data_IF_553224893228
#
_entry.id   IF_553224893228
#
_cell.length_a   1.000
_cell.length_b   1.000
_cell.length_c   1.000
_cell.angle_alpha   90.00
_cell.angle_beta   90.00
_cell.angle_gamma   90.00
#
_symmetry.space_group_name_H-M   'P 1'
#
loop_
_entity.id
_entity.type
_entity.pdbx_description
1 polymer ?
#
# COMPACT_ATOMS: atom_id res chain seq x y z
N UNK A 1 47.22 0.91 -0.26
CA UNK A 1 46.60 1.44 1.02
C UNK A 1 44.93 1.62 0.88
N UNK A 2 44.17 0.83 0.85
CA UNK A 2 42.74 1.36 0.62
C UNK A 2 42.50 1.08 2.07
N UNK A 3 41.20 1.43 2.55
CA UNK A 3 40.19 1.50 4.21
C UNK A 3 40.99 1.60 5.53
N UNK A 4 42.67 1.94 5.46
CA UNK A 4 42.99 2.01 6.92
C UNK A 4 42.38 3.01 8.34
N UNK A 5 42.02 4.07 7.53
CA UNK A 5 40.79 5.22 8.15
C UNK A 5 39.60 4.44 8.75
N UNK A 6 39.13 3.06 7.64
CA UNK A 6 37.98 2.91 8.05
C UNK A 6 38.06 2.05 8.85
N UNK A 7 38.72 1.13 8.88
CA UNK A 7 39.14 0.19 9.55
C UNK A 7 39.52 0.71 11.17
N UNK A 8 40.30 1.92 11.42
CA UNK A 8 40.64 2.55 12.63
C UNK A 8 39.36 2.74 13.14
N UNK A 9 38.14 3.00 12.13
CA UNK A 9 37.02 3.59 13.05
C UNK A 9 36.24 2.65 13.52
N UNK A 10 36.01 1.33 12.75
CA UNK A 10 35.49 -0.05 12.77
C UNK A 10 36.39 -0.51 14.44
N UNK A 11 37.93 -0.59 14.79
CA UNK A 11 38.21 -1.08 15.91
C UNK A 11 37.55 -0.27 16.95
N UNK A 12 37.49 1.37 16.98
CA UNK A 12 36.77 1.88 18.50
C UNK A 12 35.62 1.17 18.57
N UNK A 13 34.76 0.94 17.29
CA UNK A 13 33.21 0.86 17.58
C UNK A 13 32.89 -1.22 17.51
N UNK A 14 34.07 -1.17 18.17
CA UNK A 14 34.30 -2.80 18.46
C UNK A 14 34.22 -3.75 17.40
N UNK A 15 34.04 -3.33 16.12
CA UNK A 15 33.80 -4.23 15.17
C UNK A 15 32.70 -4.21 14.92
N UNK A 16 32.38 -3.63 15.03
CA UNK A 16 30.58 -3.26 13.94
C UNK A 16 30.68 -3.02 12.17
N UNK A 17 30.42 -3.73 11.63
CA UNK A 17 30.48 -3.33 10.44
C UNK A 17 29.56 -1.76 9.58
N UNK A 18 30.73 -1.32 9.33
CA UNK A 18 30.17 0.14 8.10
C UNK A 18 30.38 -0.31 6.92
N UNK A 19 29.69 0.20 6.11
CA UNK A 19 29.51 0.32 4.85
C UNK A 19 28.90 1.98 4.55
N UNK A 20 29.96 2.25 3.60
CA UNK A 20 30.01 3.86 2.85
C UNK A 20 28.90 3.73 1.61
N UNK A 21 28.44 4.61 1.58
CA UNK A 21 27.67 4.63 0.38
C UNK A 21 27.68 6.38 -0.47
N UNK A 22 27.71 6.26 -1.74
CA UNK A 22 27.61 7.71 -2.47
C UNK A 22 26.10 8.26 -2.16
N UNK A 23 25.79 9.44 -1.35
CA UNK A 23 24.49 9.84 -1.05
C UNK A 23 23.95 10.54 -2.52
N UNK A 24 23.05 10.67 -2.97
CA UNK A 24 21.94 11.11 -3.95
C UNK A 24 20.42 12.00 -3.15
N UNK A 25 20.73 13.32 -4.10
CA UNK A 25 19.27 13.88 -3.71
C UNK A 25 18.30 13.23 -3.79
N UNK A 26 18.20 12.50 -5.38
CA UNK A 26 17.02 11.24 -5.88
C UNK A 26 17.17 10.19 -4.88
N UNK A 27 15.99 10.55 -4.27
CA UNK A 27 15.58 9.16 -2.91
C UNK A 27 15.75 7.56 -3.70
N UNK A 28 15.30 7.47 -5.65
CA UNK A 28 15.63 6.51 -6.27
C UNK A 28 16.73 5.80 -6.44
N UNK A 29 17.79 6.67 -6.75
CA UNK A 29 19.48 6.77 -7.15
C UNK A 29 19.91 6.08 -5.55
N UNK A 30 19.22 7.04 -4.41
CA UNK A 30 19.72 7.02 -3.10
C UNK A 30 19.44 5.53 -2.65
N UNK A 31 18.55 4.95 -2.95
CA UNK A 31 17.50 4.11 -2.01
C UNK A 31 18.31 2.74 -2.68
N UNK A 32 18.95 2.65 -3.56
CA UNK A 32 19.86 1.89 -4.63
C UNK A 32 20.65 1.68 -4.13
N UNK A 33 21.77 2.54 -3.34
CA UNK A 33 22.95 2.81 -3.09
C UNK A 33 22.97 2.26 -1.26
N UNK A 34 21.93 2.95 -0.90
CA UNK A 34 21.34 2.01 0.57
C UNK A 34 21.23 0.67 0.97
N UNK A 35 20.77 -0.20 -0.26
CA UNK A 35 20.19 -1.45 -0.24
C UNK A 35 21.42 -2.31 -0.74
N UNK A 36 22.65 -1.98 -1.18
CA UNK A 36 24.12 -2.55 -1.33
C UNK A 36 24.23 -3.71 -0.21
N UNK A 37 24.02 -4.86 -0.50
CA UNK A 37 24.84 -5.20 -2.42
C UNK A 37 23.69 -6.09 -2.98
N UNK A 38 22.28 -5.98 -2.31
CA UNK A 38 21.23 -6.29 -3.27
C UNK A 38 21.14 -5.58 -4.34
N UNK A 39 20.70 -5.90 -5.56
CA UNK A 39 20.69 -5.75 -7.03
C UNK A 39 19.04 -5.59 -6.70
N UNK A 40 18.32 -4.28 -7.32
CA UNK A 40 17.49 -3.61 -7.37
C UNK A 40 16.97 -3.92 -8.92
N UNK A 41 15.76 -4.88 -9.32
CA UNK A 41 15.16 -4.58 -10.45
C UNK A 41 14.27 -3.13 -10.92
N UNK A 42 13.29 -3.04 -9.78
CA UNK A 42 12.60 -2.04 -9.78
C UNK A 42 12.19 -0.96 -9.02
N UNK A 43 11.61 0.51 -8.29
CA UNK A 43 11.83 1.40 -7.43
C UNK A 43 10.76 2.05 -8.06
N UNK A 44 9.50 2.12 -7.19
CA UNK A 44 8.14 2.85 -7.49
C UNK A 44 8.02 3.61 -6.07
N UNK A 45 8.31 4.91 -6.45
CA UNK A 45 7.88 6.27 -5.36
C UNK A 45 6.20 6.37 -4.87
N UNK A 46 6.07 5.92 -4.05
CA UNK A 46 4.45 6.40 -3.62
C UNK A 46 4.42 7.89 -2.39
N UNK A 47 3.74 8.80 -3.19
CA UNK A 47 4.63 9.98 -2.53
C UNK A 47 3.20 10.53 -1.17
N UNK A 48 2.18 9.75 -1.55
CA UNK A 48 1.28 10.03 -0.58
C UNK A 48 1.30 9.24 0.88
N UNK A 49 2.41 8.32 0.96
CA UNK A 49 2.63 7.60 2.18
C UNK A 49 4.09 7.87 2.29
N UNK A 50 4.84 8.28 1.70
CA UNK A 50 6.04 8.25 2.09
C UNK A 50 6.95 6.94 1.95
N UNK A 51 6.33 5.84 0.90
CA UNK A 51 6.64 4.51 0.41
C UNK A 51 8.12 4.40 -0.41
N UNK A 52 8.71 3.84 -0.26
CA UNK A 52 9.45 3.14 -1.55
C UNK A 52 9.32 1.63 -1.85
N UNK A 53 8.30 1.02 -2.52
CA UNK A 53 8.43 0.11 -3.21
C UNK A 53 9.07 -0.43 -4.17
N UNK A 54 10.15 -1.54 -3.46
CA UNK A 54 10.92 -2.27 -4.19
C UNK A 54 11.08 -3.48 -4.42
N UNK A 55 11.18 -3.38 -5.71
CA UNK A 55 11.27 -4.73 -6.77
C UNK A 55 12.77 -5.57 -6.56
N UNK A 56 12.82 -6.88 -6.23
CA UNK A 56 13.97 -7.52 -6.89
C UNK A 56 13.64 -9.09 -7.20
N UNK A 57 15.06 -9.23 -7.62
CA UNK A 57 14.83 -11.06 -7.83
C UNK A 57 14.57 -12.10 -6.79
N UNK A 58 14.15 -12.96 -7.06
CA UNK A 58 13.55 -13.85 -5.53
C UNK A 58 15.00 -14.32 -5.08
N UNK A 59 16.17 -14.69 -5.18
CA UNK A 59 17.60 -14.85 -4.99
C UNK A 59 18.14 -13.61 -3.57
N UNK A 60 17.33 -12.19 -4.33
CA UNK A 60 17.88 -11.16 -4.19
C UNK A 60 17.21 -10.43 -2.88
N UNK A 61 16.14 -11.33 -2.60
CA UNK A 61 14.82 -10.66 -1.55
C UNK A 61 15.67 -10.66 0.09
N UNK A 62 16.27 -11.60 0.32
CA UNK A 62 16.86 -12.23 1.77
C UNK A 62 18.17 -11.27 2.13
N UNK A 63 18.95 -10.65 1.02
CA UNK A 63 19.98 -9.69 1.23
C UNK A 63 19.60 -8.34 1.22
N UNK A 64 18.09 -8.31 0.39
CA UNK A 64 17.77 -7.07 0.26
C UNK A 64 16.97 -6.51 1.52
N UNK A 65 16.43 -7.61 1.99
CA UNK A 65 15.92 -7.33 3.85
C UNK A 65 17.00 -7.58 4.92
N UNK A 66 18.25 -8.54 4.88
CA UNK A 66 19.39 -8.35 5.60
C UNK A 66 18.53 -9.32 6.92
N UNK A 67 19.69 -9.66 7.40
CA UNK A 67 19.80 -10.63 8.68
C UNK A 67 18.55 -9.52 9.39
N UNK A 68 17.52 -10.32 10.15
CA UNK A 68 16.32 -9.52 11.34
C UNK A 68 15.70 -8.45 10.38
N UNK A 69 16.04 -8.20 9.45
CA UNK A 69 15.74 -6.99 8.65
C UNK A 69 16.49 -5.24 8.60
N UNK A 70 17.55 -5.69 8.97
CA UNK A 70 18.59 -4.96 9.69
C UNK A 70 18.90 -4.02 8.04
N UNK A 71 18.86 -4.43 7.14
CA UNK A 71 19.16 -4.04 6.23
C UNK A 71 18.26 -2.75 5.60
N UNK A 72 17.05 -3.19 5.33
CA UNK A 72 15.88 -2.14 4.85
C UNK A 72 15.86 -1.14 6.16
N UNK A 73 15.53 -1.61 7.13
CA UNK A 73 15.60 -0.85 8.81
C UNK A 73 16.52 0.60 8.65
N UNK A 74 18.00 0.20 7.98
CA UNK A 74 19.20 1.33 7.73
C UNK A 74 19.00 1.50 7.12
N UNK A 75 18.60 1.23 5.48
CA UNK A 75 17.88 2.23 4.55
C UNK A 75 16.85 3.34 4.49
N UNK A 76 16.17 2.33 5.33
CA UNK A 76 14.57 3.35 5.51
C UNK A 76 15.15 4.70 6.61
N UNK A 77 16.09 4.04 7.56
CA UNK A 77 16.31 5.28 8.26
C UNK A 77 17.01 6.52 7.29
N UNK A 78 18.03 6.43 6.64
CA UNK A 78 18.88 7.13 6.42
C UNK A 78 18.12 7.70 5.15
N UNK A 79 17.81 6.79 4.48
CA UNK A 79 16.59 7.94 3.42
C UNK A 79 15.20 8.49 4.07
N UNK A 80 15.04 8.48 5.58
CA UNK A 80 13.56 8.85 5.83
C UNK A 80 12.32 8.33 5.24
N UNK A 81 12.51 7.65 4.34
CA UNK A 81 11.31 6.70 3.83
C UNK A 81 11.18 5.61 4.22
N UNK A 82 9.63 4.95 4.20
CA UNK A 82 9.42 3.47 4.41
C UNK A 82 10.18 2.41 3.26
N UNK A 83 10.59 2.07 3.30
CA UNK A 83 11.04 1.18 2.48
C UNK A 83 10.27 -0.77 2.43
N UNK A 84 9.62 -0.64 1.56
CA UNK A 84 9.08 -1.92 1.67
C UNK A 84 9.34 -2.69 0.42
N UNK A 85 10.02 -3.91 0.27
CA UNK A 85 10.87 -4.76 -0.54
C UNK A 85 10.16 -5.87 -0.95
N UNK A 86 9.59 -5.98 -1.97
CA UNK A 86 9.31 -7.63 -2.71
C UNK A 86 9.76 -8.23 -3.57
N UNK A 87 9.41 -9.02 -3.91
CA UNK A 87 10.33 -10.24 -5.28
C UNK A 87 9.19 -10.27 -6.54
N UNK A 88 9.90 -10.30 -6.91
CA UNK A 88 9.22 -10.08 -8.90
C UNK A 88 8.17 -11.04 -8.80
N UNK A 89 8.29 -12.60 -8.24
CA UNK A 89 6.91 -13.61 -8.20
C UNK A 89 6.01 -13.08 -7.25
N UNK A 90 6.38 -12.42 -6.21
CA UNK A 90 5.46 -11.98 -5.39
C UNK A 90 4.42 -10.70 -5.79
N UNK A 91 5.11 -10.08 -7.06
CA UNK A 91 4.45 -8.95 -7.36
C UNK A 91 3.82 -9.53 -8.72
N UNK A 92 4.30 -10.56 -9.63
CA UNK A 92 3.59 -11.48 -10.34
C UNK A 92 1.76 -12.21 -9.94
N UNK A 93 2.66 -12.67 -8.46
CA UNK A 93 1.14 -13.23 -7.56
C UNK A 93 -0.13 -11.95 -7.74
N UNK A 94 0.84 -11.02 -7.54
CA UNK A 94 -0.18 -9.63 -6.93
C UNK A 94 -0.82 -8.96 -7.44
N UNK A 95 -0.51 -9.31 -8.90
CA UNK A 95 -0.70 -9.12 -10.38
C UNK A 95 -1.89 -9.56 -10.54
N UNK A 96 -1.62 -11.23 -11.26
CA UNK A 96 -2.50 -12.21 -11.30
C UNK A 96 -3.62 -12.05 -10.28
N UNK A 97 -3.78 -11.98 -9.06
CA UNK A 97 -4.37 -12.02 -8.02
C UNK A 97 -5.65 -10.89 -8.25
N UNK A 98 -4.79 -9.60 -8.06
CA UNK A 98 -5.57 -8.31 -8.76
C UNK A 98 -6.35 -8.37 -10.33
N UNK A 99 -5.97 -8.88 -11.30
CA UNK A 99 -6.56 -9.38 -12.57
C UNK A 99 -7.64 -10.28 -12.69
N UNK A 100 -7.83 -10.90 -11.47
CA UNK A 100 -8.40 -12.22 -10.95
C UNK A 100 -9.70 -11.58 -10.23
N UNK A 101 -9.38 -10.63 -9.90
CA UNK A 101 -10.49 -10.46 -8.94
C UNK A 101 -11.26 -9.27 -9.56
N UNK A 102 -10.64 -8.26 -11.11
CA UNK A 102 -11.74 -7.51 -11.68
C UNK A 102 -12.45 -8.30 -12.65
N UNK A 103 -11.75 -9.48 -13.22
CA UNK A 103 -12.76 -10.62 -13.89
C UNK A 103 -14.24 -10.85 -13.29
N UNK A 104 -14.39 -10.82 -11.50
CA UNK A 104 -15.42 -10.98 -11.23
C UNK A 104 -16.65 -9.63 -11.48
N UNK A 105 -16.54 -9.16 -12.36
CA UNK A 105 -17.28 -7.94 -12.96
C UNK A 105 -18.32 -8.83 -14.12
N UNK A 106 -18.82 -8.94 -14.56
CA UNK A 106 -19.80 -9.67 -15.06
C UNK A 106 -19.97 -8.93 -17.06
N UNK A 107 -19.02 -9.68 -17.66
CA UNK A 107 -18.64 -9.21 -19.14
C UNK A 107 -16.83 -8.64 -18.90
N UNK A 108 -16.45 -8.66 -18.26
CA UNK A 108 -14.88 -8.28 -18.01
C UNK A 108 -14.20 -9.93 -18.52
N UNK A 109 -13.38 -9.30 -20.01
CA UNK A 109 -12.09 -10.71 -19.78
C UNK A 109 -10.84 -10.11 -19.36
N UNK A 110 -10.41 -11.31 -19.89
CA UNK A 110 -8.91 -11.07 -19.28
C UNK A 110 -7.98 -10.03 -19.92
N UNK A 111 -8.20 -9.14 -21.11
CA UNK A 111 -7.59 -8.43 -21.79
C UNK A 111 -8.57 -7.20 -21.31
N UNK A 112 -9.45 -6.90 -21.13
CA UNK A 112 -10.28 -5.90 -20.39
C UNK A 112 -9.90 -5.46 -19.32
N UNK A 113 -9.64 -6.56 -18.63
CA UNK A 113 -9.14 -6.84 -16.66
C UNK A 113 -7.21 -6.32 -16.66
N UNK A 114 -7.03 -6.59 -17.92
CA UNK A 114 -5.41 -5.87 -18.09
C UNK A 114 -5.43 -4.20 -18.33
N UNK A 115 -6.12 -4.03 -19.07
CA UNK A 115 -6.34 -2.79 -19.32
C UNK A 115 -6.85 -1.75 -18.32
N UNK A 116 -7.75 -2.44 -17.41
CA UNK A 116 -8.32 -1.54 -16.13
C UNK A 116 -6.90 -1.77 -15.17
N UNK A 117 -6.11 -2.81 -15.05
CA UNK A 117 -5.05 -2.87 -14.25
C UNK A 117 -4.05 -2.11 -14.32
N UNK A 118 -3.34 -1.50 -15.69
CA UNK A 118 -2.88 -0.58 -16.18
C UNK A 118 -3.23 1.03 -16.14
N UNK A 119 -3.88 0.87 -16.06
CA UNK A 119 -4.83 2.52 -15.43
C UNK A 119 -5.32 2.51 -13.99
N UNK A 120 -4.57 1.54 -13.84
CA UNK A 120 -3.93 1.37 -12.24
C UNK A 120 -5.18 1.53 -10.97
N UNK A 121 -6.57 0.32 -11.63
CA UNK A 121 -7.41 0.02 -10.86
C UNK A 121 -7.05 -1.37 -10.47
N UNK A 122 -6.92 -1.41 -9.11
CA UNK A 122 -6.50 -2.89 -7.87
C UNK A 122 -7.70 -3.37 -8.06
N UNK A 123 -8.62 -3.32 -7.62
CA UNK A 123 -9.83 -4.32 -6.91
C UNK A 123 -11.33 -3.89 -7.80
N UNK A 124 -12.26 -4.50 -7.60
CA UNK A 124 -13.81 -3.94 -8.12
C UNK A 124 -14.39 -3.13 -7.34
N UNK A 125 -13.83 -2.65 -6.01
CA UNK A 125 -14.41 -1.62 -4.95
C UNK A 125 -14.12 -0.37 -5.38
N UNK A 126 -12.74 -0.40 -6.17
CA UNK A 126 -12.27 0.90 -6.51
C UNK A 126 -12.86 0.92 -7.84
N UNK A 127 -12.93 0.33 -8.32
CA UNK A 127 -13.63 0.80 -9.84
C UNK A 127 -15.35 1.31 -9.85
N UNK A 128 -16.47 0.72 -8.83
CA UNK A 128 -17.33 1.34 -7.86
C UNK A 128 -17.20 2.19 -7.87
N UNK A 129 -16.34 2.72 -6.88
CA UNK A 129 -16.22 4.31 -6.36
C UNK A 129 -15.86 5.41 -7.25
N UNK A 130 -15.02 5.09 -8.17
CA UNK A 130 -14.75 6.10 -8.92
C UNK A 130 -15.72 6.73 -9.98
N UNK A 131 -15.56 7.97 -9.99
CA UNK A 131 -16.55 8.80 -10.79
C UNK A 131 -16.31 8.35 -12.73
N UNK A 132 -17.67 8.53 -13.30
CA UNK A 132 -17.68 8.11 -14.68
C UNK A 132 -16.56 8.87 -15.54
N UNK A 133 -16.23 10.00 -15.64
CA UNK A 133 -15.26 10.31 -16.54
C UNK A 133 -14.08 9.62 -15.96
N UNK A 134 -13.57 9.29 -14.55
CA UNK A 134 -11.93 8.59 -14.58
C UNK A 134 -12.47 6.79 -15.03
N UNK A 135 -13.67 6.57 -15.43
CA UNK A 135 -13.72 5.00 -15.96
C UNK A 135 -13.78 5.24 -17.42
N UNK A 136 -14.07 6.33 -18.01
CA UNK A 136 -13.88 6.91 -19.15
C UNK A 136 -12.52 6.66 -20.21
N UNK A 137 -11.64 6.86 -19.40
CA UNK A 137 -10.29 6.80 -19.35
C UNK A 137 -10.16 5.71 -19.89
N UNK A 138 -11.05 4.71 -19.44
CA UNK A 138 -10.06 3.45 -19.80
C UNK A 138 -10.53 2.80 -20.91
N UNK A 139 -9.23 2.18 -21.78
CA UNK A 139 -9.24 1.41 -22.95
C UNK A 139 -10.54 0.52 -23.37
N UNK A 140 -11.33 0.56 -24.20
CA UNK A 140 -12.60 -0.16 -24.10
C UNK A 140 -13.68 0.49 -23.52
N UNK A 141 -13.49 1.12 -22.63
CA UNK A 141 -14.84 2.12 -21.72
C UNK A 141 -15.18 3.30 -22.05
N UNK A 142 -14.61 3.69 -23.46
CA UNK A 142 -14.00 5.36 -23.71
C UNK A 142 -15.64 5.91 -23.25
N UNK A 143 -17.08 5.37 -23.82
CA UNK A 143 -18.03 5.57 -24.36
C UNK A 143 -18.62 6.04 -22.79
N UNK A 144 -19.12 7.13 -22.86
CA UNK A 144 -19.98 7.19 -21.03
C UNK A 144 -21.03 6.53 -20.47
N UNK A 145 -21.85 6.01 -21.92
CA UNK A 145 -22.80 4.88 -21.82
C UNK A 145 -21.78 3.29 -20.84
N UNK A 146 -20.44 2.64 -22.04
CA UNK A 146 -19.81 1.68 -21.16
C UNK A 146 -19.04 1.66 -19.93
N UNK A 147 -18.33 3.07 -19.86
CA UNK A 147 -18.10 3.65 -18.09
C UNK A 147 -19.32 3.55 -17.10
N UNK A 148 -20.43 4.05 -17.47
CA UNK A 148 -21.63 3.54 -17.01
C UNK A 148 -21.75 2.28 -16.73
N UNK A 149 -22.09 1.96 -17.20
CA UNK A 149 -22.08 0.27 -17.61
C UNK A 149 -21.18 -0.43 -16.24
N UNK A 150 -20.23 -0.36 -16.86
CA UNK A 150 -18.92 -0.89 -15.92
C UNK A 150 -19.02 -0.30 -14.22
N UNK A 151 -19.34 0.80 -14.39
CA UNK A 151 -19.34 0.65 -13.05
C UNK A 151 -20.87 0.48 -11.83
N UNK A 152 -21.83 0.01 -12.90
CA UNK A 152 -23.28 -0.65 -12.56
C UNK A 152 -22.73 -2.05 -12.23
N UNK A 153 -21.90 -2.32 -13.05
CA UNK A 153 -21.81 -3.98 -12.71
C UNK A 153 -20.71 -4.18 -11.39
N UNK A 154 -19.83 -3.02 -11.65
CA UNK A 154 -18.88 -3.14 -10.24
C UNK A 154 -19.36 -2.92 -9.13
N UNK A 155 -20.39 -1.96 -9.20
CA UNK A 155 -21.60 -2.10 -7.55
C UNK A 155 -21.72 -3.08 -7.77
N UNK A 156 -22.61 -4.07 -8.55
CA UNK A 156 -23.27 -5.37 -8.34
C UNK A 156 -22.44 -5.82 -7.91
N UNK A 157 -21.14 -6.37 -8.91
CA UNK A 157 -20.32 -7.32 -8.02
C UNK A 157 -19.79 -7.30 -6.59
N UNK A 158 -19.34 -5.59 -6.28
CA UNK A 158 -19.16 -5.59 -4.73
C UNK A 158 -20.38 -5.94 -3.96
N UNK A 159 -21.82 -5.96 -4.36
CA UNK A 159 -22.69 -6.44 -3.24
C UNK A 159 -22.81 -8.00 -3.28
N UNK A 160 -22.44 -8.46 -4.46
CA UNK A 160 -22.63 -10.20 -4.27
C UNK A 160 -21.59 -10.69 -3.89
N UNK A 161 -20.35 -10.00 -3.88
CA UNK A 161 -19.07 -10.83 -3.16
C UNK A 161 -18.53 -10.34 -1.51
N UNK A 162 -19.56 -9.13 -1.01
CA UNK A 162 -19.28 -8.48 0.27
C UNK A 162 -18.05 -7.28 -0.22
N UNK A 163 -17.46 -6.29 0.91
CA UNK A 163 -16.90 -5.52 0.58
C UNK A 163 -15.54 -5.77 0.68
N UNK A 164 -15.08 -7.06 1.42
CA UNK A 164 -13.86 -7.58 1.82
C UNK A 164 -13.20 -8.53 0.61
N UNK A 165 -13.44 -9.05 0.24
CA UNK A 165 -13.56 -9.89 -1.45
C UNK A 165 -13.21 -8.76 -2.18
N UNK A 166 -14.16 -8.32 -2.32
CA UNK A 166 -14.17 -6.95 -3.59
C UNK A 166 -12.78 -5.83 -3.24
N UNK A 167 -12.93 -5.77 -2.07
CA UNK A 167 -11.58 -4.50 -1.75
C UNK A 167 -10.10 -5.22 -2.06
N UNK A 168 -10.17 -6.73 -2.66
CA UNK A 168 -8.59 -7.38 -2.47
C UNK A 168 -8.18 -7.43 -1.21
N UNK A 169 -8.89 -7.10 -0.18
CA UNK A 169 -7.88 -7.42 0.90
C UNK A 169 -7.79 -8.88 1.46
N UNK A 170 -8.11 -9.64 1.47
CA UNK A 170 -8.17 -11.45 1.13
C UNK A 170 -6.94 -11.88 0.41
N UNK A 171 -6.86 -11.22 -0.72
CA UNK A 171 -5.72 -11.59 -1.44
C UNK A 171 -4.58 -10.99 -1.24
N UNK A 172 -4.49 -9.84 -0.25
CA UNK A 172 -3.19 -9.17 0.48
C UNK A 172 -2.62 -10.06 1.79
N UNK A 173 -3.86 -10.52 2.67
CA UNK A 173 -3.52 -11.39 3.79
C UNK A 173 -3.08 -12.96 3.79
N UNK A 174 -3.71 -13.40 2.76
CA UNK A 174 -2.84 -15.16 2.31
C UNK A 174 -1.59 -14.59 1.83
N UNK A 175 -0.77 -13.75 1.59
CA UNK A 175 1.12 -13.58 0.83
C UNK A 175 1.25 -13.21 1.67
N UNK A 176 1.54 -12.97 3.16
CA UNK A 176 1.85 -12.23 4.01
C UNK A 176 2.91 -13.60 4.75
N UNK A 177 4.20 -13.09 4.07
CA UNK A 177 6.09 -14.10 4.57
C UNK A 177 5.96 -13.02 5.47
N UNK A 178 7.12 -12.77 6.48
CA UNK A 178 7.35 -12.07 7.63
C UNK A 178 6.75 -10.47 8.07
N UNK A 179 5.74 -10.05 8.09
CA UNK A 179 5.64 -8.57 9.06
C UNK A 179 7.00 -8.54 9.39
N UNK A 180 7.84 -7.53 9.38
CA UNK A 180 8.87 -6.94 10.75
C UNK A 180 7.86 -6.63 11.66
N UNK A 181 7.41 -7.07 12.73
CA UNK A 181 6.66 -6.84 13.84
C UNK A 181 7.08 -5.37 14.14
N UNK A 182 6.42 -4.13 14.27
CA UNK A 182 6.50 -2.88 14.27
C UNK A 182 5.22 -1.89 14.81
N UNK A 183 4.31 -2.72 15.55
CA UNK A 183 3.25 -2.00 15.93
C UNK A 183 2.22 -1.86 14.61
N UNK A 184 1.31 -2.45 14.59
CA UNK A 184 -0.28 -1.91 14.99
C UNK A 184 -1.42 -3.40 15.16
N UNK A 185 -1.17 -3.08 16.38
CA UNK A 185 -1.87 -4.21 17.41
C UNK A 185 -3.32 -3.54 17.39
N UNK A 186 -4.51 -4.34 17.19
CA UNK A 186 -5.67 -4.29 17.83
C UNK A 186 -6.42 -3.27 17.77
N UNK A 187 -7.51 -2.77 17.26
CA UNK A 187 -8.77 -2.96 18.04
C UNK A 187 -9.85 -2.99 16.83
N UNK A 188 -10.57 -4.02 16.91
CA UNK A 188 -11.68 -4.35 16.20
C UNK A 188 -12.43 -4.31 17.91
N UNK A 189 -13.58 -3.73 18.15
CA UNK A 189 -14.89 -3.70 18.96
C UNK A 189 -14.70 -2.97 19.88
N UNK A 190 -16.02 -2.63 19.74
CA UNK A 190 -17.07 -1.14 20.83
C UNK A 190 -16.70 0.31 20.08
N UNK A 191 -17.92 0.61 19.29
CA UNK A 191 -18.77 1.38 19.50
C UNK A 191 -20.00 1.76 18.79
N UNK A 192 -20.73 0.40 19.31
CA UNK A 192 -21.98 0.84 19.33
C UNK A 192 -22.47 0.93 20.20
N UNK A 193 -22.70 2.83 20.94
CA UNK A 193 -23.14 3.56 21.58
C UNK A 193 -23.02 4.85 21.72
N UNK A 194 -22.93 5.57 20.90
CA UNK A 194 -22.44 7.00 21.15
C UNK A 194 -22.79 7.80 19.89
N UNK A 195 -23.61 7.71 18.86
CA UNK A 195 -24.59 8.71 17.96
C UNK A 195 -26.01 9.47 19.21
N UNK A 196 -26.36 8.67 20.07
CA UNK A 196 -27.81 9.35 20.45
C UNK A 196 -27.20 9.75 22.00
N UNK A 197 -25.91 10.58 21.61
CA UNK A 197 -25.78 11.72 23.09
C UNK A 197 -25.75 12.91 22.56
N UNK A 198 -25.76 13.38 21.51
CA UNK A 198 -25.67 14.34 21.18
C UNK A 198 -27.17 14.99 20.69
N UNK A 199 -28.23 14.21 20.86
CA UNK A 199 -29.36 14.34 20.62
C UNK A 199 -30.22 14.70 22.27
N UNK A 200 -29.66 13.85 22.80
CA UNK A 200 -30.02 14.54 24.51
C UNK A 200 -29.75 15.17 25.29
N UNK A 201 -28.73 15.87 24.70
CA UNK A 201 -27.98 17.20 25.56
C UNK A 201 -28.30 18.04 24.83
N UNK A 202 -29.03 18.23 23.37
CA UNK A 202 -30.08 19.30 22.75
C UNK A 202 -31.19 19.80 23.01
N UNK A 203 -32.09 18.42 23.52
CA UNK A 203 -33.04 18.74 24.08
C UNK A 203 -33.45 19.26 25.52
N UNK A 204 -32.19 18.37 26.64
CA UNK A 204 -31.70 19.04 27.70
C UNK A 204 -31.55 20.83 27.80
N UNK A 205 -31.22 21.02 27.09
CA UNK A 205 -30.82 22.68 26.97
C UNK A 205 -31.81 23.27 26.58
N UNK A 206 -32.80 22.94 25.42
CA UNK A 206 -33.81 23.41 25.42
C UNK A 206 -35.17 23.86 25.80
N UNK A 207 -34.70 22.63 27.25
CA UNK A 207 -35.94 22.59 28.34
C UNK A 207 -35.59 23.71 29.41
N UNK A 208 -34.10 24.35 29.79
CA UNK A 208 -33.43 24.88 30.92
C UNK A 208 -33.88 26.30 30.37
N UNK A 209 -34.37 26.66 28.94
CA UNK A 209 -34.09 28.22 28.79
C UNK A 209 -35.61 28.78 29.18
N UNK A 210 -36.73 28.34 29.93
CA UNK A 210 -37.81 29.01 29.94
C UNK A 210 -38.33 29.21 31.52
N UNK A 211 -37.28 28.92 32.20
CA UNK A 211 -37.47 29.17 33.72
C UNK A 211 -37.26 31.05 33.96
N UNK A 212 -36.55 31.94 33.59
CA UNK A 212 -36.59 33.21 34.05
C UNK A 212 -37.21 34.51 33.15
N UNK A 213 -38.48 34.21 32.71
CA UNK A 213 -39.16 35.38 33.08
C UNK A 213 -40.69 35.45 33.62
N UNK A 214 -40.48 35.46 35.12
CA UNK A 214 -41.95 36.46 36.07
C UNK A 214 -41.32 36.69 37.05
#
# INVERSE_FOLDING_TARGET
MKGIRVQNVVQELRGEKIDIIPWNEDVTVFVRSALAPAEISMVRVVPSTNTLEIVVEDDQLSLAIGRKGQNVRLASQITGWKVDILSKSKLDTRTKGAIANLQHIEGLNETLAQSIYQCGFLNVLDLSRQPIETLARIPGFDNEGAATELKRKAEAAVQTMGLDAASGRDIMMNNSGPTPSGAVGANATKNATMANADARLKEALANAGEGEKK
#
